data_IF_125410874492
#
_entry.id   IF_125410874492
#
_cell.length_a   1.000
_cell.length_b   1.000
_cell.length_c   1.000
_cell.angle_alpha   90.00
_cell.angle_beta   90.00
_cell.angle_gamma   90.00
#
_symmetry.space_group_name_H-M   'P 1'
#
loop_
_entity.id
_entity.type
_entity.pdbx_description
1 polymer ?
#
# COMPACT_ATOMS: atom_id res chain seq x y z
N UNK A 1 2.62 9.07 -17.23
CA UNK A 1 3.39 8.27 -16.76
C UNK A 1 3.06 7.36 -17.77
N UNK A 2 3.77 6.98 -18.86
CA UNK A 2 3.30 5.56 -19.55
C UNK A 2 3.97 4.61 -18.84
N UNK A 3 3.71 3.69 -18.64
CA UNK A 3 4.47 2.08 -18.42
C UNK A 3 4.73 1.45 -19.92
N UNK A 4 6.11 1.30 -19.48
CA UNK A 4 6.92 0.46 -20.98
C UNK A 4 6.16 -1.29 -20.79
N UNK A 5 6.48 -1.34 -22.12
CA UNK A 5 6.18 -3.00 -22.50
C UNK A 5 5.78 -3.77 -21.52
N UNK A 6 6.77 -4.46 -20.81
CA UNK A 6 7.18 -5.10 -19.31
C UNK A 6 6.21 -4.71 -17.80
N UNK A 7 6.22 -3.67 -18.05
CA UNK A 7 5.33 -3.36 -16.57
C UNK A 7 3.71 -2.96 -17.31
N UNK A 8 3.28 -2.83 -18.70
CA UNK A 8 2.23 -3.43 -19.24
C UNK A 8 1.56 -4.72 -19.00
N UNK A 9 2.73 -5.40 -19.18
CA UNK A 9 2.69 -6.89 -18.92
C UNK A 9 2.07 -7.23 -17.97
N UNK A 10 2.78 -6.91 -16.79
CA UNK A 10 2.54 -7.18 -15.46
C UNK A 10 1.42 -6.56 -14.92
N UNK A 11 1.30 -5.33 -14.97
CA UNK A 11 0.02 -4.69 -14.48
C UNK A 11 -1.19 -5.69 -15.40
N UNK A 12 -1.35 -6.15 -16.48
CA UNK A 12 -2.74 -6.61 -16.77
C UNK A 12 -2.83 -8.35 -16.31
N UNK A 13 -1.60 -8.87 -15.93
CA UNK A 13 -1.56 -9.91 -15.15
C UNK A 13 -1.96 -9.85 -13.72
N UNK A 14 -1.39 -8.81 -13.12
CA UNK A 14 -2.15 -8.23 -11.91
C UNK A 14 -3.39 -8.06 -12.12
N UNK A 15 -4.24 -7.36 -12.76
CA UNK A 15 -5.46 -7.16 -13.20
C UNK A 15 -6.56 -8.51 -13.28
N UNK A 16 -5.82 -9.28 -14.17
CA UNK A 16 -7.01 -10.60 -14.66
C UNK A 16 -6.70 -11.40 -13.45
N UNK A 17 -5.14 -11.51 -12.47
CA UNK A 17 -4.92 -12.25 -11.29
C UNK A 17 -5.98 -11.61 -10.37
N UNK A 18 -6.18 -10.33 -9.90
CA UNK A 18 -7.48 -9.93 -8.97
C UNK A 18 -8.52 -9.78 -8.99
N UNK A 19 -9.40 -10.52 -10.52
CA UNK A 19 -10.55 -10.83 -10.99
C UNK A 19 -10.86 -11.98 -9.92
N UNK A 20 -9.68 -12.84 -9.90
CA UNK A 20 -10.29 -14.31 -9.29
C UNK A 20 -9.88 -14.53 -7.43
N UNK A 21 -8.88 -13.53 -7.45
CA UNK A 21 -7.74 -13.73 -6.06
C UNK A 21 -7.90 -12.39 -5.69
N UNK A 22 -7.86 -12.27 -3.99
CA UNK A 22 -7.96 -11.34 -3.72
C UNK A 22 -6.58 -10.35 -3.39
N UNK A 23 -5.68 -11.64 -3.39
CA UNK A 23 -4.04 -11.07 -2.94
C UNK A 23 -3.66 -11.86 -4.33
N UNK A 24 -2.02 -10.53 -4.79
CA UNK A 24 -1.46 -11.11 -5.76
C UNK A 24 -0.29 -10.37 -5.41
N UNK A 25 0.84 -11.37 -5.57
CA UNK A 25 2.61 -10.87 -5.59
C UNK A 25 3.11 -10.74 -6.85
N UNK A 26 3.63 -9.39 -6.78
CA UNK A 26 4.56 -8.95 -8.07
C UNK A 26 5.81 -8.37 -7.38
N UNK A 27 6.26 -10.10 -8.35
CA UNK A 27 8.02 -10.21 -7.80
C UNK A 27 8.66 -9.39 -8.87
N UNK A 28 9.47 -8.51 -8.65
CA UNK A 28 10.69 -7.88 -9.65
C UNK A 28 11.12 -6.90 -9.18
N UNK A 29 12.89 -7.44 -9.66
CA UNK A 29 13.72 -6.94 -9.17
C UNK A 29 14.08 -5.27 -8.68
N UNK A 30 14.55 -5.07 -7.72
CA UNK A 30 14.60 -3.34 -7.28
C UNK A 30 14.85 -2.38 -8.35
N UNK A 31 14.40 -1.38 -8.77
CA UNK A 31 14.20 -0.71 -9.75
C UNK A 31 13.72 -0.99 -11.42
N UNK A 32 12.89 -2.14 -10.85
CA UNK A 32 11.81 -2.54 -11.90
C UNK A 32 10.95 -1.72 -12.35
N UNK A 33 10.87 -0.64 -11.53
CA UNK A 33 9.56 0.30 -11.77
C UNK A 33 7.92 -0.11 -11.18
N UNK A 34 8.27 -1.12 -10.25
CA UNK A 34 7.33 -1.74 -9.25
C UNK A 34 6.17 -0.41 -9.39
N UNK A 35 6.95 1.17 -8.39
CA UNK A 35 6.02 2.08 -8.22
C UNK A 35 5.46 2.60 -8.86
N UNK A 36 5.74 2.85 -10.52
CA UNK A 36 4.92 2.80 -11.53
C UNK A 36 3.74 2.03 -11.71
N UNK A 37 3.59 0.82 -11.82
CA UNK A 37 2.90 -0.38 -11.81
C UNK A 37 1.72 -0.15 -10.35
N UNK A 38 2.30 0.20 -9.49
CA UNK A 38 1.39 0.72 -8.08
C UNK A 38 0.60 2.08 -8.42
N UNK A 39 1.17 3.28 -8.74
CA UNK A 39 0.37 4.42 -9.36
C UNK A 39 -0.58 4.13 -10.33
N UNK A 40 -0.27 3.12 -11.00
CA UNK A 40 -1.66 3.24 -12.14
C UNK A 40 -2.57 2.68 -11.36
N UNK A 41 -2.45 1.28 -10.82
CA UNK A 41 -3.38 0.17 -9.61
C UNK A 41 -4.26 1.43 -8.78
N UNK A 42 -3.12 2.13 -7.80
CA UNK A 42 -3.93 3.22 -7.12
C UNK A 42 -4.66 4.21 -8.04
N UNK A 43 -4.52 4.43 -9.63
CA UNK A 43 -5.64 5.39 -10.17
C UNK A 43 -6.71 4.50 -10.71
N UNK A 44 -6.42 3.12 -10.65
CA UNK A 44 -7.94 2.61 -11.07
C UNK A 44 -8.97 2.41 -9.65
N UNK A 45 -8.00 2.15 -8.60
CA UNK A 45 -8.87 2.09 -7.50
C UNK A 45 -9.76 3.34 -6.99
N UNK A 46 -9.09 4.46 -7.32
CA UNK A 46 -9.83 5.92 -7.11
C UNK A 46 -10.70 6.48 -8.45
N UNK A 47 -10.50 5.78 -9.44
CA UNK A 47 -11.34 6.11 -10.48
C UNK A 47 -12.93 5.23 -10.22
N UNK A 48 -13.02 4.18 -9.13
CA UNK A 48 -13.59 3.40 -8.35
C UNK A 48 -14.45 4.12 -7.47
N UNK A 49 -13.78 5.29 -6.91
CA UNK A 49 -14.13 5.79 -6.13
C UNK A 49 -13.80 4.83 -4.23
N UNK A 50 -12.86 4.53 -4.81
CA UNK A 50 -11.98 3.45 -3.61
C UNK A 50 -10.75 4.04 -2.88
N UNK A 51 -10.39 4.09 -1.62
CA UNK A 51 -9.40 4.28 -0.86
C UNK A 51 -7.92 3.51 -1.18
N UNK A 52 -7.39 3.99 -1.29
CA UNK A 52 -5.90 2.95 -1.02
C UNK A 52 -4.86 3.56 0.20
N UNK A 53 -4.47 2.27 0.36
CA UNK A 53 -3.82 2.09 1.80
C UNK A 53 -2.40 1.49 1.10
N UNK A 54 -0.82 2.54 1.08
CA UNK A 54 0.26 2.22 0.34
C UNK A 54 1.01 1.76 1.23
N UNK A 55 1.19 0.32 1.26
CA UNK A 55 2.12 0.57 3.11
C UNK A 55 3.74 0.10 2.06
N UNK A 56 4.84 0.72 3.09
CA UNK A 56 6.35 1.27 3.09
C UNK A 56 6.75 0.62 4.04
N UNK A 57 8.22 0.03 4.04
CA UNK A 57 8.97 -0.15 5.13
C UNK A 57 9.58 1.70 5.43
N UNK A 58 9.88 1.79 7.05
CA UNK A 58 10.05 2.89 7.58
C UNK A 58 11.48 3.56 6.72
N UNK A 59 11.96 2.72 6.06
CA UNK A 59 13.36 3.05 5.30
C UNK A 59 13.39 3.91 4.11
N UNK A 60 12.26 2.92 3.35
CA UNK A 60 11.24 2.67 1.95
C UNK A 60 10.82 4.11 2.03
N UNK A 61 10.27 4.98 2.89
CA UNK A 61 9.45 6.40 2.91
C UNK A 61 10.57 7.13 2.83
N UNK A 62 11.05 7.69 1.70
CA UNK A 62 11.75 8.65 1.31
C UNK A 62 11.04 9.82 0.94
N UNK A 63 11.63 11.06 1.01
CA UNK A 63 11.37 12.25 0.20
C UNK A 63 11.01 12.03 -0.75
N UNK A 64 12.02 11.75 -1.84
CA UNK A 64 11.56 11.12 -3.33
C UNK A 64 10.39 10.43 -3.67
N UNK A 65 9.98 9.20 -2.89
CA UNK A 65 8.89 8.73 -3.16
C UNK A 65 7.33 9.26 -2.82
N UNK A 66 7.66 10.11 -1.57
CA UNK A 66 6.33 10.81 -1.69
C UNK A 66 6.44 12.25 -2.70
N UNK A 67 7.17 12.59 -2.98
CA UNK A 67 7.42 14.16 -3.98
C UNK A 67 6.59 13.15 -5.20
N UNK A 68 7.41 12.12 -5.55
CA UNK A 68 6.62 11.52 -6.75
C UNK A 68 5.29 11.03 -6.67
N UNK A 69 4.84 10.46 -5.86
CA UNK A 69 3.06 10.26 -5.23
C UNK A 69 2.50 11.73 -5.36
N UNK A 70 2.57 12.83 -4.67
CA UNK A 70 2.41 13.46 -4.25
C UNK A 70 2.52 14.76 -5.91
N UNK A 71 2.90 14.96 -6.17
CA UNK A 71 2.89 14.91 -8.06
C UNK A 71 1.79 14.61 -8.86
N UNK A 72 1.76 13.24 -8.38
CA UNK A 72 0.68 12.53 -9.27
C UNK A 72 -0.65 12.75 -9.00
N UNK A 73 -0.51 12.50 -7.44
CA UNK A 73 -2.00 12.58 -6.59
C UNK A 73 -2.68 13.90 -6.40
N UNK A 74 -1.49 15.02 -5.86
CA UNK A 74 -1.82 15.88 -5.20
C UNK A 74 -2.09 15.66 -3.71
N UNK A 75 -3.31 16.68 -3.37
CA UNK A 75 -3.83 16.67 -2.07
C UNK A 75 -4.88 15.47 -2.06
N UNK A 76 -4.62 14.96 -2.86
CA UNK A 76 -5.56 13.16 -2.38
C UNK A 76 -4.78 12.23 -1.75
N UNK A 77 -3.08 12.67 -1.07
CA UNK A 77 -2.65 11.62 -0.32
C UNK A 77 -2.11 12.40 0.83
N UNK A 78 -2.26 11.56 2.20
CA UNK A 78 -2.05 11.62 2.97
C UNK A 78 -0.80 10.96 3.71
N UNK A 79 0.60 11.47 4.66
CA UNK A 79 1.95 10.54 4.40
C UNK A 79 1.49 10.42 5.77
N UNK A 80 1.53 9.43 5.96
CA UNK A 80 1.85 8.58 7.78
C UNK A 80 3.01 8.18 8.13
N UNK A 81 3.95 8.26 8.80
CA UNK A 81 5.07 7.79 9.61
C UNK A 81 5.59 7.97 11.09
N UNK A 82 6.25 7.29 11.48
CA UNK A 82 6.39 7.42 12.78
C UNK A 82 7.23 8.98 13.49
N UNK A 83 7.65 9.44 12.54
CA UNK A 83 8.03 10.98 13.36
C UNK A 83 7.10 11.99 13.29
N UNK A 84 5.74 11.80 12.65
CA UNK A 84 4.50 12.42 13.22
C UNK A 84 4.22 12.82 14.37
N UNK A 85 3.90 14.14 15.20
CA UNK A 85 3.47 14.47 16.27
C UNK A 85 2.07 13.56 16.59
N UNK A 86 1.62 13.93 17.90
CA UNK A 86 0.93 13.48 18.19
C UNK A 86 -0.76 14.34 17.68
N UNK A 87 -0.52 15.79 17.18
CA UNK A 87 -1.36 16.70 16.96
C UNK A 87 -1.71 16.30 15.33
N UNK A 88 -0.59 15.97 14.36
CA UNK A 88 -0.61 15.49 13.27
C UNK A 88 -1.10 14.56 13.27
N UNK A 89 -1.28 13.81 13.79
CA UNK A 89 -1.69 12.10 14.11
C UNK A 89 -3.30 12.15 14.45
N UNK A 90 -3.70 13.40 14.90
CA UNK A 90 -5.19 13.46 15.57
C UNK A 90 -5.93 14.16 14.40
N UNK A 91 -4.95 15.51 13.58
CA UNK A 91 -5.73 15.90 12.09
C UNK A 91 -5.12 14.41 10.47
N UNK A 92 -4.83 13.45 11.00
CA UNK A 92 -4.54 12.65 10.01
C UNK A 92 -6.32 12.05 10.37
N UNK A 93 -6.32 11.46 11.56
CA UNK A 93 -7.26 10.55 11.85
C UNK A 93 -8.64 11.49 11.46
N UNK A 94 -9.12 12.61 12.05
CA UNK A 94 -9.95 13.42 12.14
C UNK A 94 -10.62 13.74 10.55
N UNK A 95 -9.43 14.23 9.63
CA UNK A 95 -9.42 13.98 8.29
C UNK A 95 -10.07 13.00 7.73
N UNK A 96 -9.35 11.49 8.08
CA UNK A 96 -9.42 10.50 7.12
C UNK A 96 -11.73 9.67 7.59
N UNK A 97 -12.30 10.90 9.01
CA UNK A 97 -13.20 10.28 9.63
C UNK A 97 -14.11 11.62 8.78
N UNK A 98 -13.88 12.80 7.92
CA UNK A 98 -14.16 13.54 7.37
C UNK A 98 -14.98 13.65 6.21
N UNK A 99 -15.81 14.46 5.42
CA UNK A 99 -16.63 14.16 4.54
C UNK A 99 -15.52 13.78 3.30
N UNK A 100 -14.78 14.43 3.16
CA UNK A 100 -13.59 14.65 2.23
C UNK A 100 -12.31 14.08 2.26
N UNK A 101 -12.12 12.50 3.16
CA UNK A 101 -10.84 11.90 3.04
C UNK A 101 -10.02 11.73 2.66
N UNK A 102 -8.72 11.65 2.91
CA UNK A 102 -7.64 11.25 2.04
C UNK A 102 -7.95 10.43 0.88
N UNK A 103 -7.76 9.90 -0.05
CA UNK A 103 -8.50 9.04 -1.25
C UNK A 103 -7.12 7.96 -0.76
N UNK A 104 -5.64 7.72 -0.35
CA UNK A 104 -4.82 7.59 -0.07
C UNK A 104 -3.66 8.00 0.55
N UNK A 105 -3.44 6.60 1.43
CA UNK A 105 -2.66 6.58 2.37
C UNK A 105 -0.97 5.58 2.37
N UNK A 106 -0.39 6.71 1.68
CA UNK A 106 1.20 6.21 2.19
C UNK A 106 1.70 6.33 3.29
N UNK A 107 2.23 5.10 3.82
CA UNK A 107 2.33 4.88 5.35
C UNK A 107 2.94 3.36 5.92
N UNK A 108 3.67 3.49 7.05
CA UNK A 108 4.56 3.18 7.71
C UNK A 108 3.62 1.94 8.20
N UNK A 109 4.05 1.24 9.08
CA UNK A 109 3.23 -0.32 9.92
C UNK A 109 1.66 0.16 10.44
N UNK A 110 2.08 1.03 11.30
CA UNK A 110 1.37 1.75 12.02
C UNK A 110 -0.79 2.27 11.58
N UNK A 111 0.11 2.57 10.27
CA UNK A 111 -1.38 3.11 9.06
C UNK A 111 -2.24 2.40 8.82
N UNK A 112 -1.73 1.05 8.93
CA UNK A 112 -3.15 0.49 8.98
C UNK A 112 -4.35 0.22 10.32
N UNK A 113 -4.07 0.93 10.66
CA UNK A 113 -4.98 1.11 12.09
C UNK A 113 -5.84 2.89 11.86
N UNK A 114 -5.92 2.98 10.84
CA UNK A 114 -6.44 4.42 9.90
C UNK A 114 -7.81 4.02 9.63
N UNK A 115 -8.91 5.01 10.22
CA UNK A 115 -10.25 4.38 9.63
C UNK A 115 -10.43 4.84 7.89
N UNK A 116 -10.34 4.10 7.48
CA UNK A 116 -10.75 2.98 5.91
C UNK A 116 -12.32 3.28 5.72
N UNK A 117 -12.81 4.08 5.34
CA UNK A 117 -14.11 3.93 4.87
C UNK A 117 -14.58 3.03 3.60
N UNK A 118 -13.95 3.56 2.85
CA UNK A 118 -14.46 2.56 1.34
C UNK A 118 -12.28 2.18 0.85
N UNK A 119 -11.79 1.63 1.60
CA UNK A 119 -10.96 0.45 1.35
C UNK A 119 -11.15 -0.16 0.26
N UNK A 120 -10.32 0.14 -0.75
CA UNK A 120 -10.24 -1.14 -2.01
C UNK A 120 -9.19 -1.83 -2.50
N UNK A 121 -7.91 -0.92 -2.39
CA UNK A 121 -6.79 -1.67 -2.42
C UNK A 121 -5.77 -0.99 -1.38
N UNK A 122 -4.47 -2.52 -1.39
CA UNK A 122 -3.97 -2.00 -0.64
C UNK A 122 -2.39 -2.97 -1.05
N UNK A 123 -1.69 -2.02 -1.26
CA UNK A 123 0.22 -2.13 -1.33
C UNK A 123 0.47 -2.59 -0.33
N UNK A 124 1.88 -3.37 -0.73
CA UNK A 124 2.67 -3.67 0.40
C UNK A 124 4.11 -3.91 -0.41
N UNK A 125 4.36 -2.78 -0.18
CA UNK A 125 6.12 -2.72 -0.78
C UNK A 125 7.03 -3.39 0.33
N UNK A 126 8.24 -3.93 -0.48
CA UNK A 126 8.82 -4.88 0.07
C UNK A 126 8.23 -5.78 1.20
N UNK A 127 7.39 -6.60 0.82
CA UNK A 127 6.76 -7.25 2.10
C UNK A 127 7.47 -7.98 3.16
N UNK A 128 8.86 -8.68 2.84
CA UNK A 128 9.73 -9.23 2.87
C UNK A 128 10.27 -8.89 4.35
N UNK A 129 10.17 -7.11 4.54
CA UNK A 129 11.28 -6.24 5.29
C UNK A 129 10.41 -6.50 6.49
N UNK A 130 11.53 -7.01 7.90
CA UNK A 130 11.18 -7.44 8.94
C UNK A 130 10.56 -6.43 9.63
N UNK A 131 11.12 -4.54 9.03
CA UNK A 131 10.47 -3.66 10.03
C UNK A 131 9.13 -3.48 10.34
N UNK A 132 8.34 -4.40 9.56
CA UNK A 132 6.52 -4.74 9.00
C UNK A 132 6.05 -5.53 10.60
N UNK A 133 6.87 -6.00 11.29
CA UNK A 133 6.79 -6.78 12.49
C UNK A 133 6.74 -5.87 13.70
N UNK A 134 5.91 -5.51 14.45
CA UNK A 134 6.25 -4.91 15.70
C UNK A 134 6.71 -5.81 17.02
N UNK A 135 7.69 -5.41 16.94
CA UNK A 135 8.76 -6.16 18.45
C UNK A 135 7.93 -5.55 19.63
N UNK A 136 8.13 -4.78 19.83
CA UNK A 136 7.69 -3.60 21.13
C UNK A 136 7.36 -2.27 20.56
N UNK A 137 6.13 -1.35 21.25
CA UNK A 137 5.27 -1.95 22.52
C UNK A 137 4.59 -3.41 22.13
N UNK A 138 3.95 -3.48 22.90
CA UNK A 138 2.65 -4.63 22.70
C UNK A 138 1.53 -3.60 22.55
N UNK A 139 0.63 -4.10 21.31
CA UNK A 139 0.40 -5.66 20.71
C UNK A 139 1.62 -5.98 20.03
N UNK A 140 2.29 -6.72 19.67
CA UNK A 140 3.15 -7.08 18.78
C UNK A 140 2.40 -8.14 17.41
N UNK A 141 2.19 -7.38 16.52
CA UNK A 141 1.63 -7.86 15.21
C UNK A 141 2.76 -7.77 14.19
N UNK A 142 1.92 -8.28 12.93
CA UNK A 142 2.47 -7.94 11.50
C UNK A 142 1.95 -7.26 10.62
N UNK A 143 2.60 -5.73 10.35
CA UNK A 143 1.73 -5.12 9.77
C UNK A 143 1.16 -6.07 8.17
N UNK A 144 2.09 -6.55 7.51
CA UNK A 144 1.82 -7.16 6.01
C UNK A 144 0.86 -8.03 6.13
N UNK A 145 0.69 -9.10 7.47
CA UNK A 145 -0.25 -9.70 8.07
C UNK A 145 -1.56 -9.16 8.03
N UNK A 146 -1.85 -8.26 9.10
CA UNK A 146 -2.64 -7.35 9.47
C UNK A 146 -3.61 -6.70 8.26
N UNK A 147 -2.63 -6.20 7.26
CA UNK A 147 -2.89 -5.66 6.64
C UNK A 147 -4.05 -6.32 5.53
N UNK A 148 -3.08 -7.49 5.16
CA UNK A 148 -4.12 -8.60 4.54
C UNK A 148 -5.23 -9.16 5.12
N UNK A 149 -5.76 -9.17 6.31
CA UNK A 149 -6.26 -9.31 7.08
C UNK A 149 -7.70 -8.58 7.06
N UNK A 150 -6.92 -6.94 7.18
CA UNK A 150 -7.89 -5.86 6.86
C UNK A 150 -8.43 -5.64 5.60
N UNK A 151 -7.48 -5.76 4.30
CA UNK A 151 -8.06 -5.75 2.78
C UNK A 151 -9.36 -6.96 2.83
N UNK A 152 -8.92 -7.88 3.48
CA UNK A 152 -10.26 -9.12 3.42
C UNK A 152 -11.56 -8.73 4.28
N UNK A 153 -11.15 -8.27 5.54
CA UNK A 153 -12.56 -7.50 6.11
C UNK A 153 -13.53 -6.24 5.51
N UNK A 154 -12.26 -5.51 4.69
CA UNK A 154 -12.99 -4.50 3.35
C UNK A 154 -13.45 -4.75 2.36
N UNK A 155 -13.22 -6.03 1.97
CA UNK A 155 -13.23 -6.76 0.91
C UNK A 155 -12.29 -5.97 -0.33
N UNK A 156 -11.10 -5.67 -0.09
CA UNK A 156 -10.45 -4.61 -1.24
C UNK A 156 -9.29 -5.80 -1.39
N UNK A 157 -8.79 -5.71 -2.56
CA UNK A 157 -7.62 -6.35 -3.08
C UNK A 157 -5.90 -5.81 -2.50
N UNK A 158 -5.45 -6.69 -2.34
CA UNK A 158 -3.91 -6.77 -1.97
C UNK A 158 -3.00 -6.55 -3.09
N UNK A 159 -2.11 -6.14 -3.09
CA UNK A 159 -0.60 -6.40 -4.24
C UNK A 159 0.26 -6.74 -3.09
N UNK A 160 1.32 -8.04 -2.55
CA UNK A 160 2.15 -8.03 -2.91
C UNK A 160 3.48 -7.71 -3.15
N UNK A 161 4.44 -6.48 -3.00
CA UNK A 161 5.31 -6.33 -3.79
C UNK A 161 7.05 -6.44 -2.93
N UNK A 162 7.55 -7.05 -3.77
CA UNK A 162 9.21 -7.62 -3.69
C UNK A 162 10.01 -7.84 -4.84
N UNK A 163 11.39 -7.90 -4.23
CA UNK A 163 12.77 -8.52 -5.05
C UNK A 163 12.66 -10.03 -4.85
N UNK A 164 13.13 -10.10 -3.29
CA UNK A 164 12.95 -11.24 -2.48
C UNK A 164 12.10 -11.50 -1.76
N UNK A 165 10.79 -11.89 -2.04
CA UNK A 165 9.60 -12.32 -1.30
C UNK A 165 9.47 -13.63 -0.63
N UNK A 166 8.98 -13.36 1.02
CA UNK A 166 9.37 -14.14 1.87
C UNK A 166 8.81 -15.77 1.59
N UNK A 167 8.86 -16.72 2.39
CA UNK A 167 8.88 -18.30 1.81
C UNK A 167 7.50 -17.83 1.75
N UNK A 168 6.59 -17.50 2.68
CA UNK A 168 5.49 -17.73 3.07
C UNK A 168 4.19 -17.19 1.50
N UNK A 169 4.61 -15.56 1.29
CA UNK A 169 4.13 -15.08 0.36
C UNK A 169 4.47 -15.72 -1.11
N UNK A 170 5.70 -16.01 -0.96
CA UNK A 170 5.80 -17.35 -2.56
C UNK A 170 5.25 -18.81 -2.61
N UNK A 171 5.50 -19.11 -0.85
CA UNK A 171 4.51 -20.50 -1.07
C UNK A 171 3.31 -20.29 -1.44
N UNK A 172 2.21 -19.19 -1.21
CA UNK A 172 0.80 -19.11 -1.32
C UNK A 172 0.74 -18.51 -2.56
N UNK A 173 1.92 -18.30 -3.69
CA UNK A 173 1.40 -18.42 -5.33
C UNK A 173 1.28 -19.23 -5.59
N UNK A 174 1.35 -20.56 -5.22
CA UNK A 174 1.28 -22.12 -6.01
C UNK A 174 0.16 -22.71 -5.65
#
# INVERSE_FOLDING_TARGET
FPLNEVQQRAYKEIKNCLEFKQTCLLHGVTSSGKTEIYMHLIQDALSMGKQTLYLVPEIALTTQLTQRLQAVFGSKIGIYHSRINDNERAEIWSKMMSEDPFEIILGVRSSIFLPFNKLGLVIIDEEHEISFKQQDPSPRYHARDTAIMLAHLCNAKTILGSATPSLESFYNTK
#
